data_IF_331189727891
#
_entry.id   IF_331189727891
#
_cell.length_a   1.000
_cell.length_b   1.000
_cell.length_c   1.000
_cell.angle_alpha   90.00
_cell.angle_beta   90.00
_cell.angle_gamma   90.00
#
_symmetry.space_group_name_H-M   'P 1'
#
loop_
_entity.id
_entity.type
_entity.pdbx_description
1 polymer ?
#
# COMPACT_ATOMS: atom_id res chain seq x y z
N UNK A 1 13.36 16.17 -28.58
CA UNK A 1 13.83 16.70 -28.01
C UNK A 1 13.58 16.93 -26.52
N UNK A 2 13.41 16.05 -25.61
CA UNK A 2 14.39 15.37 -24.81
C UNK A 2 14.07 14.57 -23.69
N UNK A 3 13.78 13.41 -23.47
CA UNK A 3 15.16 12.39 -23.31
C UNK A 3 16.47 13.00 -22.65
N UNK A 4 16.00 13.28 -21.58
CA UNK A 4 16.82 13.10 -20.13
C UNK A 4 15.74 13.40 -18.82
N UNK A 5 15.92 13.02 -17.98
CA UNK A 5 16.55 11.87 -17.69
C UNK A 5 15.72 10.75 -17.19
N UNK A 6 15.63 9.04 -17.87
CA UNK A 6 16.23 8.65 -17.20
C UNK A 6 17.08 8.60 -15.63
N UNK A 7 16.19 8.36 -14.63
CA UNK A 7 16.67 8.71 -13.45
C UNK A 7 17.16 7.72 -13.26
N UNK A 8 19.23 7.34 -12.99
CA UNK A 8 20.17 6.41 -13.74
C UNK A 8 20.04 5.78 -12.07
N UNK A 9 19.78 4.76 -12.46
CA UNK A 9 19.68 3.79 -11.32
C UNK A 9 18.47 3.20 -10.85
N UNK A 10 17.60 3.36 -11.37
CA UNK A 10 16.49 1.80 -10.85
C UNK A 10 17.20 0.69 -11.63
N UNK A 11 17.58 -0.38 -10.58
CA UNK A 11 18.19 -1.35 -10.19
C UNK A 11 18.89 -2.34 -11.45
N UNK A 12 19.95 -2.09 -12.04
CA UNK A 12 20.69 -2.61 -13.10
C UNK A 12 19.63 -3.83 -14.02
N UNK A 13 19.20 -4.48 -13.08
CA UNK A 13 17.92 -6.04 -13.20
C UNK A 13 16.75 -5.36 -13.43
N UNK A 14 16.01 -4.64 -13.09
CA UNK A 14 14.78 -4.39 -13.40
C UNK A 14 13.91 -4.07 -14.32
N UNK A 15 12.95 -5.28 -14.53
CA UNK A 15 12.33 -5.43 -16.07
C UNK A 15 11.38 -4.39 -16.55
N UNK A 16 11.47 -3.20 -16.63
CA UNK A 16 10.46 -2.55 -17.02
C UNK A 16 9.08 -2.92 -18.09
N UNK A 17 8.01 -2.55 -17.33
CA UNK A 17 6.71 -3.06 -17.54
C UNK A 17 5.54 -1.90 -17.93
N UNK A 18 4.48 -2.37 -18.51
CA UNK A 18 3.63 -1.29 -18.94
C UNK A 18 2.51 -1.73 -18.06
N UNK A 19 1.85 -0.63 -17.81
CA UNK A 19 0.35 -0.21 -17.12
C UNK A 19 -0.42 0.98 -17.62
N UNK A 20 -1.45 1.08 -17.12
CA UNK A 20 -2.71 1.78 -16.78
C UNK A 20 -2.94 2.53 -16.12
N UNK A 21 -3.28 3.81 -16.03
CA UNK A 21 -4.27 4.47 -14.78
C UNK A 21 -4.98 5.59 -15.94
N UNK A 22 -6.58 5.46 -15.57
CA UNK A 22 -7.70 6.13 -15.85
C UNK A 22 -7.57 6.35 -17.33
N UNK A 23 -7.13 4.89 -17.88
CA UNK A 23 -7.27 4.56 -19.63
C UNK A 23 -5.98 5.45 -19.91
N UNK A 24 -5.12 5.82 -19.48
CA UNK A 24 -3.94 6.14 -19.88
C UNK A 24 -2.37 5.13 -20.24
N UNK A 25 -1.52 5.01 -20.39
CA UNK A 25 -0.38 4.05 -20.52
C UNK A 25 0.92 4.63 -19.73
N UNK A 26 0.99 4.18 -18.94
CA UNK A 26 2.62 4.56 -18.07
C UNK A 26 3.41 3.45 -18.31
N UNK A 27 4.97 3.52 -18.22
CA UNK A 27 6.15 2.82 -18.00
C UNK A 27 6.53 2.49 -16.12
N UNK A 28 6.69 1.88 -15.69
CA UNK A 28 6.80 1.55 -14.50
C UNK A 28 8.00 0.27 -14.60
N UNK A 29 8.63 -0.32 -13.27
CA UNK A 29 9.44 -1.42 -13.48
C UNK A 29 8.92 -2.51 -12.33
N UNK A 30 9.12 -3.86 -12.70
CA UNK A 30 8.52 -5.10 -11.97
C UNK A 30 9.50 -4.65 -10.42
N UNK A 31 8.56 -4.99 -9.50
CA UNK A 31 8.71 -4.94 -8.08
C UNK A 31 8.88 -3.49 -7.49
N UNK A 32 8.23 -2.62 -8.40
CA UNK A 32 7.31 -1.17 -7.91
C UNK A 32 5.95 -1.46 -7.40
N UNK A 33 5.46 -0.88 -6.71
CA UNK A 33 3.79 -0.76 -6.25
C UNK A 33 3.38 0.28 -7.24
N UNK A 34 1.94 0.53 -7.80
CA UNK A 34 1.84 1.11 -8.21
C UNK A 34 1.53 2.75 -7.84
N UNK A 35 1.53 2.74 -6.25
CA UNK A 35 1.92 3.81 -5.74
C UNK A 35 3.32 4.55 -6.17
N UNK A 36 4.28 3.86 -6.18
CA UNK A 36 5.30 4.22 -6.50
C UNK A 36 5.65 4.45 -7.75
N UNK A 37 5.41 4.44 -8.89
CA UNK A 37 4.85 4.29 -9.79
C UNK A 37 4.39 5.78 -10.66
N UNK A 38 3.11 5.54 -10.17
CA UNK A 38 2.33 6.69 -10.49
C UNK A 38 3.26 8.30 -9.75
N UNK A 39 4.01 7.82 -8.71
CA UNK A 39 4.73 9.15 -8.15
C UNK A 39 5.83 9.43 -9.31
N UNK A 40 6.61 8.74 -9.81
CA UNK A 40 7.43 8.32 -10.67
C UNK A 40 6.84 8.80 -12.47
N UNK A 41 6.14 8.46 -12.38
CA UNK A 41 5.21 9.19 -13.61
C UNK A 41 4.52 10.93 -13.21
N UNK A 42 4.65 11.40 -12.20
CA UNK A 42 4.39 12.71 -11.94
C UNK A 42 2.99 12.57 -11.09
N UNK A 43 2.64 11.77 -10.52
CA UNK A 43 0.80 11.67 -10.50
C UNK A 43 0.73 11.61 -9.41
N UNK A 44 0.53 13.09 -8.67
CA UNK A 44 0.50 13.14 -7.26
C UNK A 44 -1.18 13.25 -6.96
N UNK A 45 -1.87 14.11 -7.89
CA UNK A 45 -3.58 13.76 -7.92
C UNK A 45 -3.91 12.35 -7.91
N UNK A 46 -4.08 11.40 -7.18
CA UNK A 46 -4.98 10.24 -7.22
C UNK A 46 -6.25 9.72 -6.81
N UNK A 47 -6.58 10.88 -6.16
CA UNK A 47 -8.04 10.58 -5.58
C UNK A 47 -8.60 11.76 -5.47
N UNK A 48 -10.20 11.80 -4.70
CA UNK A 48 -10.98 12.80 -4.55
C UNK A 48 -11.87 12.62 -3.18
N UNK A 49 -11.35 13.36 -2.33
CA UNK A 49 -12.04 13.14 -0.78
C UNK A 49 -13.95 12.63 -0.96
N UNK A 50 -14.02 11.40 -0.16
CA UNK A 50 -15.79 11.11 -0.31
C UNK A 50 -16.74 11.90 -0.32
N UNK A 51 -16.04 12.95 0.29
CA UNK A 51 -17.58 13.91 0.70
C UNK A 51 -17.31 15.26 -0.19
N UNK A 52 -15.99 15.94 0.10
CA UNK A 52 -15.94 17.26 -0.26
C UNK A 52 -15.50 17.48 -1.40
N UNK A 53 -15.25 16.09 -2.33
CA UNK A 53 -14.24 15.84 -3.52
C UNK A 53 -13.13 16.89 -3.60
N UNK A 54 -12.32 16.86 -2.62
CA UNK A 54 -11.06 17.59 -2.21
C UNK A 54 -9.73 17.07 -2.61
N UNK A 55 -8.96 17.18 -3.54
CA UNK A 55 -7.81 16.47 -4.35
C UNK A 55 -6.64 15.72 -3.16
N UNK A 56 -6.94 14.91 -3.79
CA UNK A 56 -5.72 13.48 -2.70
C UNK A 56 -5.22 13.20 -3.30
N UNK A 57 -3.80 12.88 -2.67
CA UNK A 57 -2.19 12.56 -3.32
C UNK A 57 -2.26 11.28 -2.26
N UNK A 58 -1.20 10.30 -2.90
CA UNK A 58 -0.87 9.54 -1.62
C UNK A 58 -0.10 10.12 -0.28
N UNK A 59 -0.43 9.46 0.43
CA UNK A 59 0.43 10.06 1.89
C UNK A 59 1.64 9.38 2.28
N UNK A 60 1.27 7.68 2.33
CA UNK A 60 1.82 6.43 3.00
C UNK A 60 2.62 5.44 1.52
N UNK A 61 3.31 4.62 2.21
CA UNK A 61 3.79 3.34 1.36
C UNK A 61 3.87 2.67 2.18
N UNK A 62 2.31 2.15 2.60
CA UNK A 62 2.31 0.81 3.39
C UNK A 62 0.14 0.68 3.16
N UNK A 63 0.26 -0.27 4.16
CA UNK A 63 -1.06 -0.31 3.98
C UNK A 63 -1.87 0.45 5.05
N UNK A 64 -1.45 1.45 5.70
CA UNK A 64 -1.46 2.64 6.34
C UNK A 64 -1.93 3.83 5.56
N UNK A 65 -2.09 3.86 3.79
CA UNK A 65 -2.36 4.81 3.12
C UNK A 65 -4.07 4.43 3.28
N UNK A 66 -4.72 5.93 3.00
CA UNK A 66 -6.01 6.13 3.82
C UNK A 66 -6.65 7.15 2.00
N UNK A 67 -6.07 7.54 1.26
CA UNK A 67 -6.03 8.33 0.05
C UNK A 67 -6.15 7.52 -1.22
N UNK A 68 -5.37 6.87 -1.55
CA UNK A 68 -4.57 6.33 -3.10
C UNK A 68 -5.80 5.19 -3.16
N UNK A 69 -6.48 4.65 -3.13
CA UNK A 69 -8.10 3.50 -3.07
C UNK A 69 -8.14 3.81 -4.62
N UNK A 70 -7.75 2.69 -5.41
CA UNK A 70 -8.20 2.43 -7.01
C UNK A 70 -9.35 1.17 -6.89
N UNK A 71 -9.78 1.18 -8.07
CA UNK A 71 -10.31 0.23 -9.00
C UNK A 71 -9.22 -0.47 -9.97
N UNK A 72 -9.29 -1.76 -9.65
CA UNK A 72 -8.46 -2.41 -10.10
C UNK A 72 -8.88 -3.34 -11.16
N UNK A 73 -8.61 -3.37 -12.71
CA UNK A 73 -9.05 -4.28 -13.53
C UNK A 73 -10.31 -4.19 -14.10
N UNK A 74 -10.89 -4.71 -14.59
CA UNK A 74 -12.09 -4.76 -15.47
C UNK A 74 -13.16 -6.04 -15.34
N UNK A 75 -14.66 -5.25 -15.78
CA UNK A 75 -15.32 -6.57 -15.91
C UNK A 75 -15.92 -7.49 -14.37
N UNK A 76 -15.79 -8.77 -14.61
CA UNK A 76 -16.03 -9.75 -12.94
C UNK A 76 -14.95 -9.87 -12.40
N UNK A 77 -13.09 -9.51 -12.84
CA UNK A 77 -12.29 -9.57 -12.16
C UNK A 77 -12.17 -8.54 -11.37
N UNK A 78 -12.93 -6.99 -11.54
CA UNK A 78 -12.60 -5.85 -11.42
C UNK A 78 -12.76 -6.06 -9.59
N UNK A 79 -11.57 -4.76 -8.69
CA UNK A 79 -11.53 -5.01 -7.34
C UNK A 79 -11.54 -3.38 -6.94
N UNK A 80 -12.91 -2.93 -6.19
CA UNK A 80 -12.75 -1.81 -5.90
C UNK A 80 -11.91 -1.21 -4.64
N UNK A 81 -11.38 -0.11 -4.20
CA UNK A 81 -10.73 0.25 -2.93
C UNK A 81 -9.55 -0.31 -2.20
N UNK A 82 -8.81 -0.91 -3.65
CA UNK A 82 -7.58 -1.38 -3.25
C UNK A 82 -6.63 0.02 -3.23
N UNK A 83 -5.95 -0.46 -2.25
CA UNK A 83 -4.75 0.44 -1.83
C UNK A 83 -3.47 0.28 -2.69
N UNK A 84 -2.87 1.57 -3.45
CA UNK A 84 -1.88 1.59 -4.72
C UNK A 84 -0.82 1.13 -4.15
N UNK A 85 -0.71 1.27 -2.65
CA UNK A 85 0.72 0.92 -2.04
C UNK A 85 0.90 -0.39 -1.83
N UNK A 86 -0.38 -0.65 -1.81
CA UNK A 86 -0.07 -2.02 -1.52
C UNK A 86 0.09 -3.51 -2.88
N UNK A 87 -0.41 -3.03 -4.21
CA UNK A 87 -0.26 -3.35 -5.73
C UNK A 87 1.19 -3.24 -5.68
N UNK A 88 1.43 -4.79 -6.14
CA UNK A 88 2.99 -4.70 -7.12
C UNK A 88 2.53 -4.57 -8.38
N UNK A 89 2.94 -3.82 -9.00
CA UNK A 89 2.77 -4.12 -10.31
C UNK A 89 3.09 -4.92 -11.15
N UNK A 90 2.32 -5.31 -12.19
CA UNK A 90 2.41 -6.58 -13.23
C UNK A 90 2.23 -6.08 -14.66
N UNK A 91 2.89 -6.55 -15.69
CA UNK A 91 2.23 -6.58 -17.42
C UNK A 91 1.27 -6.56 -17.40
N UNK A 92 0.30 -5.14 -18.37
CA UNK A 92 -0.65 -5.08 -18.29
C UNK A 92 -1.32 -4.40 -17.22
N UNK A 93 -1.34 -4.61 -16.38
CA UNK A 93 -2.08 -3.42 -14.90
C UNK A 93 -2.93 -2.80 -15.24
N UNK A 94 -3.79 -2.78 -15.31
CA UNK A 94 -5.30 -1.53 -15.37
C UNK A 94 -5.54 -0.85 -13.89
N UNK A 95 -6.03 -0.02 -13.79
CA UNK A 95 -6.14 0.77 -12.44
C UNK A 95 -6.76 2.29 -12.49
N UNK A 96 -7.85 2.28 -11.76
CA UNK A 96 -8.42 3.56 -12.59
C UNK A 96 -8.61 4.19 -11.12
N UNK A 97 -9.00 5.50 -10.85
CA UNK A 97 -9.17 6.31 -9.27
C UNK A 97 -10.52 6.27 -9.20
N UNK A 98 -11.05 6.59 -8.31
CA UNK A 98 -12.33 6.74 -7.61
C UNK A 98 -12.80 7.86 -7.11
N UNK A 99 -14.49 7.95 -7.23
CA UNK A 99 -15.00 8.71 -6.58
C UNK A 99 -14.68 10.07 -7.36
N UNK A 100 -14.80 10.23 -8.50
CA UNK A 100 -14.46 11.35 -9.26
C UNK A 100 -15.49 11.73 -11.02
N UNK A 101 -16.11 12.47 -11.18
CA UNK A 101 -16.78 13.26 -12.38
C UNK A 101 -16.73 14.20 -12.94
N UNK A 102 -16.53 14.47 -14.10
CA UNK A 102 -16.11 13.25 -15.58
C UNK A 102 -14.83 12.72 -14.98
N UNK A 103 -13.83 13.56 -14.48
CA UNK A 103 -12.62 12.34 -13.95
C UNK A 103 -11.86 13.20 -12.89
N UNK A 104 -10.73 12.89 -12.68
CA UNK A 104 -10.19 13.74 -11.37
C UNK A 104 -9.58 14.84 -11.78
N UNK A 105 -8.88 15.54 -12.74
CA UNK A 105 -8.59 17.01 -13.14
C UNK A 105 -10.02 17.22 -12.64
N UNK A 106 -10.85 17.46 -13.73
CA UNK A 106 -12.68 18.05 -14.28
C UNK A 106 -12.86 17.50 -12.99
N UNK A 107 -12.73 17.37 -12.05
CA UNK A 107 -14.30 16.58 -11.00
C UNK A 107 -15.42 18.03 -10.81
N UNK A 108 -16.59 17.36 -11.07
CA UNK A 108 -17.77 18.46 -10.73
C UNK A 108 -17.79 18.49 -9.05
N UNK A 109 -17.81 17.42 -8.62
CA UNK A 109 -18.15 17.31 -7.34
C UNK A 109 -17.17 17.95 -6.31
N UNK A 110 -16.33 18.76 -6.56
CA UNK A 110 -15.25 19.62 -6.38
C UNK A 110 -16.00 21.02 -5.74
N UNK A 111 -17.30 21.30 -6.32
CA UNK A 111 -17.70 22.90 -5.76
C UNK A 111 -18.18 22.06 -4.41
N UNK A 112 -18.58 20.63 -3.94
CA UNK A 112 -18.90 20.60 -2.42
C UNK A 112 -17.93 20.87 -1.73
N UNK A 113 -16.63 21.32 -1.83
CA UNK A 113 -15.45 22.03 -1.28
C UNK A 113 -15.98 23.02 -0.99
N UNK A 114 -16.33 24.18 -1.75
CA UNK A 114 -16.54 25.49 -1.41
C UNK A 114 -17.83 25.46 -0.31
N UNK A 115 -19.01 24.55 -0.60
CA UNK A 115 -20.24 24.80 0.56
C UNK A 115 -19.97 23.49 1.62
N UNK A 116 -18.44 23.02 2.12
CA UNK A 116 -18.11 22.56 2.98
C UNK A 116 -18.87 22.84 4.68
N UNK A 117 -18.73 23.86 4.81
CA UNK A 117 -19.86 24.57 6.29
C UNK A 117 -21.34 24.19 6.29
N UNK A 118 -21.75 23.88 5.14
CA UNK A 118 -23.35 23.30 4.49
C UNK A 118 -23.52 21.81 5.57
N UNK A 119 -22.10 21.29 5.00
CA UNK A 119 -22.14 19.65 5.05
C UNK A 119 -21.50 18.74 6.37
N UNK A 120 -21.97 19.21 7.77
CA UNK A 120 -21.14 18.54 9.21
C UNK A 120 -21.37 17.54 8.63
N UNK A 121 -20.37 16.49 9.64
CA UNK A 121 -20.77 15.11 10.03
C UNK A 121 -21.69 14.69 10.42
N UNK A 122 -22.30 13.20 9.84
CA UNK A 122 -24.12 13.21 9.41
C UNK A 122 -24.94 14.00 9.16
N UNK A 123 -24.92 14.89 8.12
CA UNK A 123 -25.71 15.48 7.23
C UNK A 123 -26.63 14.56 6.76
N UNK A 124 -25.93 13.61 6.20
CA UNK A 124 -26.88 13.21 5.58
C UNK A 124 -27.78 12.34 6.06
N UNK A 125 -27.43 11.91 7.57
CA UNK A 125 -28.38 10.85 8.03
C UNK A 125 -29.47 11.62 8.62
N UNK A 126 -29.19 12.90 8.73
CA UNK A 126 -29.85 13.97 9.78
C UNK A 126 -31.28 14.41 8.77
N UNK A 127 -30.46 14.44 7.56
CA UNK A 127 -31.49 15.52 6.48
C UNK A 127 -32.07 14.15 5.61
N UNK A 128 -31.65 12.90 5.41
CA UNK A 128 -32.25 12.06 4.57
C UNK A 128 -32.94 10.69 4.38
N UNK A 129 -32.58 10.31 6.46
CA UNK A 129 -33.17 8.96 7.00
C UNK A 129 -34.86 9.38 6.85
N UNK A 130 -35.41 10.57 7.05
CA UNK A 130 -36.82 10.93 6.77
C UNK A 130 -37.21 11.55 6.03
N UNK A 131 -38.50 11.26 5.46
CA UNK A 131 -38.99 10.50 5.40
C UNK A 131 -38.67 9.48 5.12
N UNK A 132 -38.66 8.00 5.88
CA UNK A 132 -38.62 6.74 5.32
C UNK A 132 -38.68 6.18 3.95
N UNK A 133 -39.81 6.57 3.51
CA UNK A 133 -40.68 6.35 1.88
C UNK A 133 -39.61 6.73 0.67
N UNK A 134 -38.79 7.61 1.19
CA UNK A 134 -37.69 8.45 0.12
C UNK A 134 -36.76 7.86 0.30
N UNK A 135 -36.37 7.21 1.37
CA UNK A 135 -34.54 6.60 1.58
C UNK A 135 -34.46 6.21 0.29
N UNK A 136 -34.96 4.69 -0.47
CA UNK A 136 -34.73 4.50 -1.75
C UNK A 136 -34.12 5.44 -2.99
N UNK A 137 -34.59 6.67 -3.01
CA UNK A 137 -34.33 7.70 -4.05
C UNK A 137 -32.96 8.46 -3.38
N UNK A 138 -33.15 8.61 -2.20
CA UNK A 138 -31.82 9.52 -1.37
C UNK A 138 -30.73 8.85 -1.61
N UNK A 139 -30.88 7.15 -1.03
CA UNK A 139 -29.53 6.20 -1.33
C UNK A 139 -29.21 6.54 -2.58
N UNK A 140 -29.82 6.22 -4.01
CA UNK A 140 -29.49 6.44 -4.80
C UNK A 140 -28.52 7.63 -5.00
N UNK A 141 -29.02 8.80 -5.06
CA UNK A 141 -28.47 9.82 -5.25
C UNK A 141 -26.81 9.75 -4.73
N UNK A 142 -27.34 9.60 -3.18
CA UNK A 142 -26.14 9.55 -2.11
C UNK A 142 -24.86 8.65 -2.93
N UNK A 143 -25.39 7.50 -3.11
CA UNK A 143 -24.31 6.53 -3.74
C UNK A 143 -23.65 7.20 -4.74
N UNK A 144 -23.93 7.67 -5.40
CA UNK A 144 -23.40 8.34 -7.03
C UNK A 144 -22.60 9.27 -6.39
N UNK A 145 -23.00 10.10 -5.69
CA UNK A 145 -22.46 11.32 -5.14
C UNK A 145 -20.60 10.97 -4.18
N UNK A 146 -21.18 9.93 -3.60
CA UNK A 146 -19.90 9.55 -2.63
C UNK A 146 -19.78 8.08 -2.72
N UNK A 147 -20.29 7.59 -3.51
CA UNK A 147 -19.70 6.29 -3.44
C UNK A 147 -18.05 5.86 -3.89
N UNK A 148 -17.61 5.08 -3.07
CA UNK A 148 -16.37 4.85 -3.52
C UNK A 148 -16.55 3.36 -4.20
N UNK A 149 -15.55 3.06 -5.33
CA UNK A 149 -15.48 2.27 -5.94
C UNK A 149 -17.19 1.53 -6.76
N UNK A 150 -16.67 0.37 -7.48
CA UNK A 150 -18.06 -0.47 -7.79
C UNK A 150 -17.35 -1.69 -8.05
N UNK A 151 -18.07 -2.66 -6.89
CA UNK A 151 -18.49 -4.16 -7.37
C UNK A 151 -19.14 -4.50 -8.66
N UNK A 152 -18.10 -5.91 -9.13
CA UNK A 152 -18.67 -6.34 -10.14
C UNK A 152 -20.11 -6.81 -9.97
N UNK A 153 -20.54 -6.86 -11.28
CA UNK A 153 -21.77 -7.59 -10.94
C UNK A 153 -21.91 -8.82 -11.74
N UNK A 154 -21.02 -9.64 -11.98
CA UNK A 154 -20.91 -10.74 -12.59
C UNK A 154 -20.32 -11.56 -11.55
N UNK A 155 -19.87 -12.81 -11.71
CA UNK A 155 -19.44 -13.78 -10.29
C UNK A 155 -18.00 -13.94 -10.81
N UNK A 156 -17.18 -13.87 -10.05
CA UNK A 156 -15.60 -14.09 -9.68
C UNK A 156 -14.75 -15.36 -9.89
N UNK A 157 -14.46 -15.40 -11.15
CA UNK A 157 -13.81 -16.30 -11.82
C UNK A 157 -12.75 -16.92 -11.49
N UNK A 158 -12.19 -16.61 -9.70
CA UNK A 158 -10.48 -17.14 -9.21
C UNK A 158 -11.32 -18.17 -8.43
N UNK A 159 -10.43 -19.13 -7.88
CA UNK A 159 -10.78 -19.86 -6.72
C UNK A 159 -9.84 -19.62 -5.80
N UNK A 160 -10.39 -19.66 -4.74
CA UNK A 160 -9.69 -19.17 -3.31
C UNK A 160 -9.94 -20.73 -2.44
N UNK A 161 -9.17 -20.46 -1.44
CA UNK A 161 -8.71 -22.07 -1.17
C UNK A 161 -8.13 -21.74 0.88
N UNK A 162 -8.45 -22.98 1.53
CA UNK A 162 -7.86 -23.11 2.99
C UNK A 162 -6.55 -23.91 2.94
N UNK A 163 -5.55 -23.31 4.01
CA UNK A 163 -4.38 -23.92 4.35
C UNK A 163 -4.52 -24.21 6.09
N UNK A 164 -4.49 -25.19 6.38
CA UNK A 164 -4.32 -25.76 8.00
C UNK A 164 -2.62 -25.47 8.43
N UNK A 165 -1.98 -24.89 9.46
CA UNK A 165 -0.91 -24.80 9.64
C UNK A 165 -0.44 -24.92 11.10
N UNK A 166 0.09 -25.97 11.80
CA UNK A 166 0.66 -25.66 12.86
C UNK A 166 2.30 -25.49 13.33
N UNK A 167 2.81 -25.04 14.34
CA UNK A 167 4.59 -24.45 14.50
C UNK A 167 4.16 -24.84 15.99
N UNK A 168 5.63 -24.50 16.27
CA UNK A 168 6.20 -24.39 18.05
C UNK A 168 5.91 -22.87 17.83
N UNK A 169 6.49 -22.27 16.79
CA UNK A 169 7.00 -20.61 17.54
C UNK A 169 6.46 -20.12 15.68
N UNK A 170 5.00 -18.98 15.86
CA UNK A 170 5.03 -18.14 14.88
C UNK A 170 5.71 -16.47 15.28
N UNK A 171 6.41 -16.07 14.11
CA UNK A 171 6.90 -14.65 14.15
C UNK A 171 5.73 -13.78 13.06
N UNK A 172 5.47 -12.81 13.39
CA UNK A 172 4.29 -11.88 12.60
C UNK A 172 5.28 -10.41 12.46
N UNK A 173 5.54 -10.07 10.97
CA UNK A 173 6.44 -8.83 10.51
C UNK A 173 7.43 -9.54 10.09
N UNK A 174 8.40 -9.39 9.23
CA UNK A 174 9.29 -10.25 9.12
C UNK A 174 10.28 -8.46 8.85
N UNK A 175 10.22 -7.40 9.61
CA UNK A 175 11.34 -6.47 9.54
C UNK A 175 12.52 -7.04 10.41
N UNK A 176 13.41 -6.04 10.91
CA UNK A 176 14.27 -6.28 11.84
C UNK A 176 13.79 -6.72 12.96
N UNK A 177 12.98 -6.78 13.94
CA UNK A 177 12.94 -7.37 14.95
C UNK A 177 12.44 -8.86 14.91
N UNK A 178 11.15 -8.99 13.58
CA UNK A 178 11.43 -10.43 13.39
C UNK A 178 12.31 -10.77 12.81
N UNK A 179 12.87 -10.85 11.81
CA UNK A 179 14.50 -10.95 11.26
C UNK A 179 15.15 -11.43 12.50
N UNK A 180 15.45 -10.86 13.66
CA UNK A 180 16.43 -11.11 14.60
C UNK A 180 15.54 -12.07 15.43
N UNK A 181 14.42 -12.26 15.65
CA UNK A 181 13.43 -13.51 16.48
C UNK A 181 13.94 -14.69 15.86
N UNK A 182 14.10 -14.81 14.50
CA UNK A 182 13.88 -15.58 13.67
C UNK A 182 15.09 -16.51 13.25
N UNK A 183 16.27 -15.69 13.09
CA UNK A 183 17.63 -15.78 13.25
C UNK A 183 17.97 -16.72 14.65
N UNK A 184 17.82 -15.78 16.08
CA UNK A 184 18.12 -16.46 17.31
C UNK A 184 16.79 -18.14 17.18
N UNK A 185 15.76 -18.14 16.91
CA UNK A 185 15.20 -19.08 17.04
C UNK A 185 15.23 -20.31 16.35
N UNK A 186 15.85 -20.20 15.18
CA UNK A 186 16.93 -20.98 14.52
C UNK A 186 18.43 -21.51 14.78
N UNK A 187 18.50 -20.79 15.67
CA UNK A 187 20.12 -21.02 16.46
C UNK A 187 19.98 -21.67 17.46
N UNK A 188 19.08 -21.84 17.81
CA UNK A 188 18.58 -22.20 19.43
C UNK A 188 18.26 -23.93 19.16
N UNK A 189 17.08 -24.39 17.98
CA UNK A 189 16.61 -25.58 17.71
C UNK A 189 16.84 -25.70 16.49
N UNK A 190 17.24 -27.09 16.25
CA UNK A 190 17.01 -27.84 15.10
C UNK A 190 15.75 -28.02 14.80
N UNK A 191 14.98 -28.34 15.69
CA UNK A 191 13.86 -29.35 15.86
C UNK A 191 12.53 -28.45 15.79
N UNK A 192 12.39 -27.33 16.25
CA UNK A 192 11.52 -26.84 16.17
C UNK A 192 10.87 -26.23 15.21
N UNK A 193 9.30 -26.37 15.14
CA UNK A 193 8.78 -25.94 13.51
C UNK A 193 8.46 -24.35 13.68
N UNK A 194 9.37 -23.43 13.10
CA UNK A 194 9.02 -22.31 12.98
C UNK A 194 8.48 -21.54 11.53
N UNK A 195 7.27 -20.58 11.59
CA UNK A 195 7.02 -20.03 10.57
C UNK A 195 7.36 -18.50 10.92
N UNK A 196 7.70 -17.62 9.40
CA UNK A 196 7.23 -16.44 9.43
C UNK A 196 6.30 -15.76 9.14
N UNK A 197 5.74 -15.25 9.23
CA UNK A 197 4.86 -14.13 8.21
C UNK A 197 4.86 -12.97 7.73
N UNK A 198 4.98 -12.52 6.48
CA UNK A 198 5.36 -11.34 6.39
C UNK A 198 3.95 -10.98 5.39
N UNK A 199 4.04 -9.31 5.66
CA UNK A 199 2.47 -9.29 4.38
C UNK A 199 3.21 -8.02 3.31
N UNK A 200 4.19 -8.19 3.56
CA UNK A 200 5.01 -7.71 2.25
C UNK A 200 5.36 -8.77 1.37
N UNK A 201 5.61 -8.64 -0.08
CA UNK A 201 6.25 -9.80 -0.75
C UNK A 201 7.75 -9.56 -0.91
N UNK A 202 8.56 -8.69 0.11
CA UNK A 202 9.75 -8.69 0.77
C UNK A 202 9.65 -8.98 2.33
N UNK A 203 10.79 -9.64 2.44
CA UNK A 203 11.49 -8.78 4.24
C UNK A 203 12.27 -7.72 4.21
N UNK A 204 12.21 -6.98 5.67
CA UNK A 204 13.07 -5.97 5.75
C UNK A 204 12.35 -4.91 6.54
N UNK A 205 11.19 -4.99 6.27
CA UNK A 205 10.44 -4.27 6.80
C UNK A 205 10.71 -2.34 6.52
N UNK A 206 10.21 -1.31 7.33
CA UNK A 206 10.95 -0.19 7.02
C UNK A 206 12.18 0.16 7.75
N UNK A 207 13.03 -0.47 7.38
CA UNK A 207 14.57 -0.02 8.38
C UNK A 207 15.30 0.56 7.58
N UNK A 208 16.51 1.68 7.54
CA UNK A 208 16.48 2.40 6.73
C UNK A 208 18.45 1.98 6.81
N UNK A 209 19.05 1.21 7.33
CA UNK A 209 19.82 0.30 7.51
C UNK A 209 19.90 -0.44 6.39
N UNK A 210 20.21 -0.19 5.32
CA UNK A 210 19.87 -1.50 3.99
C UNK A 210 20.96 -2.62 3.93
N UNK A 211 22.10 -2.32 4.38
CA UNK A 211 23.33 -3.16 4.35
C UNK A 211 23.60 -4.13 5.50
N UNK A 212 22.92 -3.95 6.71
CA UNK A 212 22.87 -4.86 7.53
C UNK A 212 21.82 -5.74 7.63
N UNK A 213 20.26 -5.01 6.92
CA UNK A 213 19.57 -6.14 6.59
C UNK A 213 19.26 -7.01 5.88
N UNK A 214 20.41 -5.90 4.44
CA UNK A 214 20.42 -6.83 3.01
C UNK A 214 20.95 -8.10 3.55
N UNK A 215 22.28 -8.06 4.60
CA UNK A 215 22.82 -9.50 5.08
C UNK A 215 21.86 -10.14 5.94
N UNK A 216 20.95 -9.48 7.07
CA UNK A 216 20.41 -10.69 7.96
C UNK A 216 19.28 -11.56 7.34
N UNK A 217 18.58 -10.44 5.88
CA UNK A 217 17.40 -11.21 5.20
C UNK A 217 18.39 -12.17 4.36
N UNK A 218 19.16 -12.04 3.66
CA UNK A 218 19.80 -13.20 2.97
C UNK A 218 20.51 -14.10 3.80
N UNK A 219 20.76 -14.14 4.68
CA UNK A 219 20.98 -15.05 5.80
C UNK A 219 19.93 -15.94 6.33
N UNK A 220 18.52 -15.25 6.20
CA UNK A 220 17.58 -15.73 6.67
C UNK A 220 16.54 -16.84 5.58
N UNK A 221 17.06 -15.92 4.50
CA UNK A 221 16.76 -16.59 3.29
C UNK A 221 17.06 -17.88 2.61
N UNK A 222 18.56 -17.56 3.29
CA UNK A 222 19.72 -19.28 2.72
C UNK A 222 18.97 -20.15 3.82
N UNK A 223 18.54 -20.12 4.96
CA UNK A 223 18.23 -21.08 6.04
C UNK A 223 17.09 -21.21 6.11
N UNK A 224 16.10 -20.68 4.97
CA UNK A 224 14.88 -21.21 4.76
C UNK A 224 14.56 -22.52 3.89
N UNK A 225 15.85 -22.17 2.86
CA UNK A 225 16.07 -23.45 1.87
C UNK A 225 16.88 -24.53 2.34
N UNK A 226 17.60 -24.38 3.60
CA UNK A 226 18.11 -25.68 3.88
C UNK A 226 17.59 -26.22 4.89
N UNK A 227 16.33 -25.35 5.50
CA UNK A 227 15.84 -26.03 6.96
C UNK A 227 14.49 -26.18 6.42
N UNK A 228 13.64 -27.97 6.71
CA UNK A 228 12.77 -28.35 6.28
C UNK A 228 11.41 -27.76 7.69
N UNK A 229 12.31 -27.39 9.07
CA UNK A 229 11.56 -26.66 9.95
C UNK A 229 11.37 -25.20 9.86
N UNK A 230 11.83 -24.39 9.25
CA UNK A 230 11.66 -23.13 8.94
C UNK A 230 11.05 -22.69 7.39
N UNK A 231 9.71 -21.90 7.89
CA UNK A 231 9.21 -21.27 6.58
C UNK A 231 8.56 -20.12 6.81
N UNK A 232 9.14 -19.67 5.32
CA UNK A 232 8.82 -17.79 5.33
C UNK A 232 7.56 -17.65 4.38
N UNK A 233 6.35 -16.81 4.56
CA UNK A 233 5.53 -16.50 4.03
C UNK A 233 5.47 -14.82 3.79
N UNK A 234 5.39 -14.94 2.63
CA UNK A 234 5.50 -13.29 2.38
C UNK A 234 4.05 -12.76 1.50
N UNK A 235 3.15 -12.00 1.51
CA UNK A 235 2.43 -11.44 1.02
C UNK A 235 1.13 -11.75 1.85
N UNK A 236 1.44 -11.99 2.55
CA UNK A 236 0.41 -12.42 3.94
C UNK A 236 -0.33 -12.01 4.93
N UNK A 237 -1.35 -11.64 5.19
CA UNK A 237 -1.31 -10.31 5.76
C UNK A 237 -2.34 -11.03 7.37
N UNK A 238 -1.43 -10.95 8.35
CA UNK A 238 -2.28 -12.22 9.24
C UNK A 238 -2.99 -10.75 9.89
N UNK A 239 -4.74 -11.19 10.05
CA UNK A 239 -5.79 -10.53 10.09
C UNK A 239 -6.54 -10.38 11.26
N UNK A 240 -6.35 -11.72 12.01
CA UNK A 240 -6.90 -12.24 13.50
C UNK A 240 -6.28 -12.90 14.10
N UNK A 241 -6.46 -12.61 15.39
CA UNK A 241 -5.60 -13.10 16.49
C UNK A 241 -6.99 -13.78 17.24
N UNK A 242 -6.68 -15.35 17.49
CA UNK A 242 -7.89 -15.54 18.62
C UNK A 242 -7.27 -16.59 19.60
N UNK A 243 -8.19 -16.31 20.19
CA UNK A 243 -7.96 -17.85 21.31
C UNK A 243 -6.83 -19.00 21.32
N UNK A 244 -6.06 -19.45 22.32
CA UNK A 244 -5.20 -20.45 22.31
C UNK A 244 -4.47 -20.51 21.06
N UNK A 245 -3.57 -19.37 20.58
CA UNK A 245 -2.80 -19.17 19.64
C UNK A 245 -3.53 -19.57 18.43
N UNK A 246 -4.69 -19.13 18.22
CA UNK A 246 -5.11 -19.50 16.85
C UNK A 246 -5.03 -18.27 16.14
N UNK A 247 -4.43 -18.46 15.21
CA UNK A 247 -4.64 -16.79 14.05
C UNK A 247 -5.45 -17.06 12.73
N UNK A 248 -5.23 -16.43 11.92
CA UNK A 248 -5.99 -16.13 10.54
C UNK A 248 -5.10 -15.61 10.10
N UNK A 249 -4.51 -15.52 8.86
CA UNK A 249 -3.72 -15.13 7.68
C UNK A 249 -4.44 -15.01 5.98
N UNK A 250 -4.32 -14.02 5.36
CA UNK A 250 -4.60 -13.84 4.18
C UNK A 250 -3.53 -13.65 3.25
N UNK A 251 -2.96 -14.81 2.74
CA UNK A 251 -2.29 -14.75 1.58
C UNK A 251 -2.75 -14.44 -0.13
N UNK A 252 -1.80 -13.27 -0.52
CA UNK A 252 -2.42 -13.35 -1.97
C UNK A 252 -1.40 -14.24 -2.89
N UNK A 253 -1.48 -14.78 -3.42
CA UNK A 253 -0.47 -15.95 -4.30
C UNK A 253 -0.23 -15.12 -5.63
N UNK A 254 1.19 -15.26 -5.80
CA UNK A 254 1.82 -14.96 -6.99
C UNK A 254 1.46 -13.59 -7.41
N UNK A 255 1.72 -12.35 -6.17
CA UNK A 255 1.20 -10.80 -6.79
C UNK A 255 1.77 -9.84 -7.95
N UNK A 256 2.71 -10.80 -8.53
CA UNK A 256 3.12 -10.19 -9.87
C UNK A 256 2.84 -11.04 -11.16
N UNK A 257 2.11 -11.80 -11.05
CA UNK A 257 1.24 -12.20 -11.47
C UNK A 257 -0.10 -11.95 -12.21
N UNK A 258 -1.00 -11.49 -13.49
CA UNK A 258 -1.74 -11.21 -13.64
C UNK A 258 -2.79 -12.32 -13.27
N UNK A 259 -4.13 -11.74 -12.61
CA UNK A 259 -4.98 -12.14 -11.70
C UNK A 259 -6.27 -13.52 -13.07
N UNK A 260 -5.75 -12.82 -14.24
CA UNK A 260 -6.42 -13.42 -15.49
C UNK A 260 -5.93 -14.82 -15.51
N UNK A 261 -4.45 -14.87 -15.16
CA UNK A 261 -3.89 -16.12 -15.31
C UNK A 261 -3.73 -17.40 -14.08
N UNK A 262 -4.22 -16.22 -12.96
CA UNK A 262 -4.50 -17.04 -11.70
C UNK A 262 -5.15 -18.47 -11.45
N UNK A 263 -5.40 -19.77 -11.20
CA UNK A 263 -6.07 -20.66 -10.92
C UNK A 263 -6.67 -20.22 -9.39
N UNK A 264 -5.62 -19.79 -8.34
CA UNK A 264 -5.63 -19.75 -7.26
C UNK A 264 -5.75 -18.14 -6.69
N UNK A 265 -6.45 -17.89 -5.95
CA UNK A 265 -6.37 -16.02 -6.15
C UNK A 265 -5.97 -15.84 -4.67
N UNK A 266 -6.36 -15.89 -3.61
CA UNK A 266 -5.77 -15.97 -2.34
C UNK A 266 -6.02 -17.40 -1.28
N UNK A 267 -5.43 -17.64 -0.37
CA UNK A 267 -5.34 -18.74 0.46
C UNK A 267 -5.63 -18.13 1.69
N UNK A 268 -6.52 -18.28 2.39
CA UNK A 268 -6.82 -18.23 4.15
C UNK A 268 -5.98 -19.26 4.94
N UNK A 269 -4.91 -18.49 5.58
CA UNK A 269 -4.08 -19.52 6.38
C UNK A 269 -4.50 -19.73 8.05
N UNK A 270 -4.75 -20.79 8.37
CA UNK A 270 -5.21 -21.40 9.89
C UNK A 270 -4.02 -21.88 10.40
N UNK A 271 -3.83 -21.06 11.12
CA UNK A 271 -2.30 -21.19 12.12
C UNK A 271 -2.66 -21.48 13.50
N UNK A 272 -2.15 -23.00 14.06
CA UNK A 272 -2.16 -22.51 15.35
C UNK A 272 -0.51 -23.11 15.92
N UNK A 273 -0.33 -21.68 16.85
CA UNK A 273 1.15 -21.90 17.28
C UNK A 273 1.08 -21.90 18.59
N UNK A 274 2.38 -22.65 19.18
CA UNK A 274 2.80 -23.02 20.25
C UNK A 274 2.88 -21.70 21.39
N UNK A 275 3.89 -20.82 20.36
CA UNK A 275 4.25 -19.80 21.20
C UNK A 275 4.26 -18.87 19.36
N UNK A 276 3.82 -17.37 19.90
CA UNK A 276 3.52 -16.21 19.00
C UNK A 276 4.56 -14.90 19.54
N UNK A 277 5.10 -14.50 18.29
CA UNK A 277 6.25 -13.18 19.00
C UNK A 277 5.61 -12.29 17.57
N UNK A 278 5.24 -11.44 18.07
CA UNK A 278 4.76 -9.96 17.38
C UNK A 278 5.49 -9.26 17.18
N UNK A 279 6.53 -9.03 15.59
CA UNK A 279 6.87 -7.59 15.30
C UNK A 279 6.52 -6.92 14.16
N UNK A 280 5.41 -6.42 14.17
CA UNK A 280 4.26 -5.75 13.23
C UNK A 280 4.93 -4.47 13.41
N UNK A 281 6.29 -3.75 14.04
CA UNK A 281 6.64 -2.37 13.73
C UNK A 281 5.36 -1.55 14.44
N UNK A 282 5.83 -0.36 13.75
CA UNK A 282 4.65 1.05 14.13
C UNK A 282 4.73 1.96 12.80
N UNK A 283 3.21 2.61 12.71
CA UNK A 283 2.80 3.47 11.79
C UNK A 283 3.22 4.70 12.25
N UNK A 284 3.85 5.74 11.47
CA UNK A 284 3.94 7.02 11.46
C UNK A 284 2.71 7.81 11.57
N UNK A 285 2.55 8.95 12.09
CA UNK A 285 1.45 9.59 12.14
C UNK A 285 1.43 10.84 11.68
N UNK A 286 0.32 11.34 10.95
CA UNK A 286 0.20 12.71 9.88
C UNK A 286 0.26 13.71 11.62
N UNK A 287 0.90 15.19 11.38
CA UNK A 287 0.51 16.38 12.24
C UNK A 287 -0.79 17.07 11.26
N UNK A 288 -1.68 17.29 12.44
CA UNK A 288 -2.89 18.15 11.98
C UNK A 288 -2.36 19.56 12.20
N UNK A 289 -2.85 19.94 11.07
CA UNK A 289 -2.56 21.71 10.55
C UNK A 289 -3.65 21.88 9.38
N UNK A 290 -3.60 23.44 9.13
CA UNK A 290 -4.86 23.59 7.81
C UNK A 290 -4.25 23.14 6.59
N UNK A 291 -5.50 22.44 5.79
CA UNK A 291 -5.42 22.25 4.53
C UNK A 291 -3.70 20.90 4.64
N UNK A 292 -4.12 19.83 5.92
CA UNK A 292 -3.23 19.08 5.83
C UNK A 292 -3.24 18.07 5.00
N UNK A 293 -4.12 17.84 3.87
CA UNK A 293 -4.70 16.87 2.85
C UNK A 293 -4.46 17.42 1.59
N UNK A 294 -3.83 17.93 1.39
CA UNK A 294 -3.32 18.35 -0.34
C UNK A 294 -2.89 17.04 -0.62
N UNK A 295 -2.39 17.00 -1.94
CA UNK A 295 -1.55 16.32 -2.77
C UNK A 295 -0.17 16.70 -2.54
N UNK A 296 0.86 16.02 -2.68
CA UNK A 296 2.13 16.31 -2.00
C UNK A 296 2.49 16.67 -0.39
N UNK A 297 1.31 16.07 0.28
CA UNK A 297 1.83 16.22 1.26
C UNK A 297 1.71 14.49 2.08
N UNK A 298 3.03 14.16 2.84
CA UNK A 298 3.24 13.04 2.74
C UNK A 298 4.18 12.44 4.22
N UNK A 299 4.14 11.35 4.34
CA UNK A 299 4.57 10.90 5.86
C UNK A 299 5.89 11.07 5.48
N UNK A 300 7.00 11.14 6.69
CA UNK A 300 8.37 11.37 6.09
C UNK A 300 8.86 9.76 5.92
N UNK A 301 8.69 8.92 7.23
CA UNK A 301 9.16 7.58 6.28
C UNK A 301 8.37 7.00 4.86
N UNK A 302 7.28 6.95 4.99
CA UNK A 302 7.08 7.14 3.51
C UNK A 302 7.54 7.74 2.35
N UNK A 303 7.77 8.83 2.40
CA UNK A 303 8.95 9.72 1.74
C UNK A 303 9.88 9.41 1.33
N UNK A 304 10.90 8.72 2.66
CA UNK A 304 12.13 8.10 2.89
C UNK A 304 12.24 6.92 1.99
N UNK A 305 11.39 6.08 2.05
CA UNK A 305 11.04 4.93 1.19
C UNK A 305 10.80 4.99 -0.15
N UNK A 306 10.16 6.07 -0.25
CA UNK A 306 10.14 5.90 -2.03
C UNK A 306 11.18 6.87 -2.67
N UNK A 307 12.36 7.38 -2.17
CA UNK A 307 13.71 7.90 -2.51
C UNK A 307 14.64 6.76 -2.60
N UNK A 308 14.99 6.18 -0.96
CA UNK A 308 15.33 5.03 -0.94
C UNK A 308 15.31 3.75 -1.94
N UNK A 309 14.44 3.27 -1.09
CA UNK A 309 13.72 2.13 -2.10
C UNK A 309 13.45 1.88 -3.49
N UNK A 310 12.88 2.88 -3.80
CA UNK A 310 12.12 3.47 -5.19
C UNK A 310 12.34 3.69 -5.80
N UNK A 311 13.66 4.74 -5.75
CA UNK A 311 14.55 5.67 -6.29
C UNK A 311 13.30 6.68 -6.94
N UNK A 312 11.95 7.48 -6.45
CA UNK A 312 11.45 7.92 -7.11
C UNK A 312 11.89 9.48 -6.05
N UNK A 313 12.03 10.60 -7.36
CA UNK A 313 11.98 11.96 -7.14
C UNK A 313 10.41 12.33 -6.74
N UNK A 314 10.30 12.73 -5.57
CA UNK A 314 8.59 13.12 -5.06
C UNK A 314 8.53 14.50 -5.62
N UNK A 315 9.99 15.96 -5.77
CA UNK A 315 9.44 16.73 -6.27
C UNK A 315 10.81 17.76 -6.66
N UNK A 316 10.49 19.06 -6.90
CA UNK A 316 11.96 19.61 -6.24
C UNK A 316 12.20 20.45 -5.71
N UNK A 317 11.59 20.62 -4.55
CA UNK A 317 11.93 20.98 -2.71
C UNK A 317 11.06 20.10 -1.66
N UNK A 318 11.08 20.06 -1.09
CA UNK A 318 10.87 19.52 0.45
C UNK A 318 11.19 20.25 1.42
N UNK A 319 9.69 20.63 2.00
CA UNK A 319 9.29 21.59 3.68
C UNK A 319 9.07 20.10 4.66
N UNK A 320 9.80 20.00 5.44
CA UNK A 320 9.67 19.00 6.61
C UNK A 320 9.17 19.27 7.81
N UNK A 321 8.28 18.91 8.56
CA UNK A 321 7.52 19.35 9.37
C UNK A 321 7.66 18.25 10.67
N UNK A 322 8.45 18.27 11.19
CA UNK A 322 8.70 17.18 12.57
C UNK A 322 8.28 17.70 13.77
N UNK A 323 8.53 16.57 14.87
CA UNK A 323 8.24 16.58 16.14
C UNK A 323 9.22 15.94 16.61
N UNK A 324 10.12 14.99 16.17
CA UNK A 324 10.90 13.76 16.52
C UNK A 324 12.31 14.09 15.15
N UNK A 325 13.19 12.71 15.35
CA UNK A 325 14.71 12.91 15.13
C UNK A 325 14.40 11.82 13.57
N UNK A 326 13.49 11.08 13.37
CA UNK A 326 13.73 10.16 11.97
C UNK A 326 13.05 11.46 10.73
N UNK A 327 12.80 12.38 10.79
CA UNK A 327 12.47 12.92 9.79
C UNK A 327 13.89 13.42 9.22
N UNK A 328 14.85 13.70 10.31
CA UNK A 328 16.26 14.69 9.61
C UNK A 328 16.79 12.83 9.00
N UNK A 329 16.62 11.83 9.18
CA UNK A 329 17.01 10.55 8.07
C UNK A 329 16.54 11.32 6.62
N UNK A 330 14.64 11.49 6.98
CA UNK A 330 13.86 11.85 5.60
C UNK A 330 15.05 12.98 4.71
N UNK A 331 15.19 14.09 5.84
CA UNK A 331 15.59 14.51 4.98
C UNK A 331 16.94 14.59 4.26
N UNK A 332 18.05 13.68 4.82
CA UNK A 332 19.18 13.40 4.00
C UNK A 332 19.17 12.51 2.70
N UNK A 333 17.87 11.73 2.63
CA UNK A 333 17.38 10.59 2.31
C UNK A 333 16.73 11.70 0.85
N UNK A 334 16.67 12.33 1.10
CA UNK A 334 15.67 13.09 0.04
C UNK A 334 16.75 14.28 -0.53
N UNK A 335 17.93 14.41 -0.03
CA UNK A 335 18.64 15.03 -0.69
C UNK A 335 19.67 14.43 -1.06
N UNK A 336 19.94 13.37 -0.91
CA UNK A 336 20.58 12.51 -1.76
C UNK A 336 20.29 11.79 -2.87
N UNK A 337 19.43 12.16 -3.19
CA UNK A 337 18.52 11.55 -4.39
C UNK A 337 19.06 12.34 -5.49
N UNK A 338 18.94 11.71 -7.21
CA UNK A 338 19.13 12.74 -7.76
C UNK A 338 17.50 13.36 -8.53
N UNK A 339 17.86 14.56 -8.28
CA UNK A 339 16.59 15.39 -8.46
C UNK A 339 16.18 15.85 -10.01
N UNK A 340 15.23 15.18 -10.73
CA UNK A 340 14.36 15.41 -12.10
C UNK A 340 13.67 16.43 -12.04
N UNK A 341 13.84 17.89 -12.57
CA UNK A 341 13.52 18.97 -12.94
C UNK A 341 11.64 18.70 -13.20
N UNK A 342 10.83 18.55 -12.41
CA UNK A 342 9.04 19.15 -12.57
C UNK A 342 8.86 19.92 -11.40
N UNK A 343 7.74 20.55 -11.70
CA UNK A 343 7.83 21.87 -10.52
C UNK A 343 7.55 21.72 -9.17
N UNK A 344 7.12 20.83 -8.70
CA UNK A 344 6.08 20.35 -7.35
C UNK A 344 7.23 20.09 -5.87
N UNK A 345 6.53 20.96 -4.99
CA UNK A 345 6.67 20.77 -3.73
C UNK A 345 6.19 19.97 -2.95
N UNK A 346 6.86 19.30 -1.93
CA UNK A 346 6.37 18.28 -1.22
C UNK A 346 6.39 18.90 0.09
N UNK A 347 5.31 18.61 0.76
CA UNK A 347 5.12 19.18 2.01
C UNK A 347 5.37 17.14 2.97
N UNK A 348 6.38 17.37 4.02
CA UNK A 348 6.57 16.30 4.55
C UNK A 348 6.45 16.25 6.46
N UNK A 349 5.26 15.48 6.76
CA UNK A 349 5.08 15.23 8.24
C UNK A 349 5.55 14.02 8.87
N UNK A 350 5.51 14.36 10.32
CA UNK A 350 6.53 13.28 10.90
C UNK A 350 5.99 13.36 12.27
N UNK A 351 5.44 12.62 12.82
CA UNK A 351 4.81 12.69 14.33
C UNK A 351 5.28 11.47 15.43
#
# INVERSE_FOLDING_TARGET
MTQRVQAAFRSINSKQISFKFDNKQYLGFEGETLASALLANGIHLVGRSFKYHRPRGILSAGCEEPNALVQLESGNITEPNVKATEVLLYEGLTANSQNNWPNLKTDFGSINNFLSAFFPAGFYYKTFMWPPKFWGKYEYFIRHAAGLGKSPKENDPHSYEHFHYHCDALIVGGGIGGLLAAEKLISRSQKNKILLVEQSNELGGNTLEIDYIEKLKNKILQENDKKENFKIVTSTTLFAYMHNNYLLALQNLDPLVPPNEKKIRQIIWKIRAKKVILATGSFERPLIFNNNDRPGIMLAGSASKYAKKYKVTLGQSAVIFTNNDSAYQTAIDLHSGEHDRESMHVCIVDV
#
